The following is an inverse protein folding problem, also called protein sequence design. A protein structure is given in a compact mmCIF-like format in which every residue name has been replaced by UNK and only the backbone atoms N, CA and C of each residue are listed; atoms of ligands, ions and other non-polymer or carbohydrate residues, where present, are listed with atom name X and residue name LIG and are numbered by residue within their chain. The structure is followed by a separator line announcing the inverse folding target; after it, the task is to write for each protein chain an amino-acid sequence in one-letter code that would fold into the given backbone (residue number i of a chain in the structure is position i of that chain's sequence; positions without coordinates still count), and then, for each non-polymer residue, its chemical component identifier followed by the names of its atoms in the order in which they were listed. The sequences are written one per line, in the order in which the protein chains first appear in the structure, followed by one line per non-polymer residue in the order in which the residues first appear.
data_IF_114882250768
#
_entry.id   IF_114882250768
#
_cell.length_a   1.000
_cell.length_b   1.000
_cell.length_c   1.000
_cell.angle_alpha   90.00
_cell.angle_beta   90.00
_cell.angle_gamma   90.00
#
_symmetry.space_group_name_H-M   'P 1'
#
loop_
_entity.id
_entity.type
_entity.pdbx_description
1 polymer ?
#
# COMPACT_ATOMS: atom_id res chain seq x y z
N UNK A 1 -27.53 7.74 7.87
CA UNK A 1 -26.15 7.70 9.46
C UNK A 1 -24.84 8.41 8.48
N UNK A 2 -24.22 8.83 9.78
CA UNK A 2 -22.70 9.48 9.44
C UNK A 2 -22.08 8.11 10.24
N UNK A 3 -21.10 7.96 9.77
CA UNK A 3 -19.82 7.09 10.48
C UNK A 3 -18.72 8.02 10.71
N UNK A 4 -18.38 8.43 11.99
CA UNK A 4 -17.43 9.15 12.66
C UNK A 4 -15.90 7.88 13.18
N UNK A 5 -14.85 7.96 12.76
CA UNK A 5 -13.89 7.22 13.66
C UNK A 5 -12.61 8.52 13.43
N UNK A 6 -11.27 7.33 13.72
CA UNK A 6 -9.99 7.79 14.22
C UNK A 6 -9.09 6.76 13.52
N UNK A 7 -8.24 7.17 12.78
CA UNK A 7 -6.75 6.26 13.08
C UNK A 7 -5.69 7.11 13.63
N UNK A 8 -5.24 5.78 14.39
CA UNK A 8 -3.63 6.86 15.58
C UNK A 8 -2.51 6.15 15.04
N UNK A 9 -2.13 7.14 14.83
CA UNK A 9 -0.30 6.38 14.18
C UNK A 9 0.74 6.49 15.83
N UNK A 10 1.53 5.42 15.67
CA UNK A 10 2.69 5.44 16.47
C UNK A 10 3.48 6.95 16.21
N UNK A 11 4.70 6.33 17.15
CA UNK A 11 5.62 7.53 16.99
C UNK A 11 6.37 7.52 15.42
N UNK A 12 6.68 5.87 15.39
CA UNK A 12 7.51 5.65 14.25
C UNK A 12 7.07 5.78 12.47
N UNK A 13 4.79 5.63 12.84
CA UNK A 13 4.51 6.11 11.82
C UNK A 13 4.42 7.16 11.02
N UNK A 14 4.13 7.90 12.56
CA UNK A 14 3.80 9.71 12.63
C UNK A 14 4.78 10.24 11.71
N UNK A 15 6.31 10.27 12.01
CA UNK A 15 7.58 10.33 11.63
C UNK A 15 7.50 10.57 9.39
N UNK A 16 7.01 9.23 9.45
CA UNK A 16 6.68 8.73 7.84
C UNK A 16 5.49 9.72 7.51
N UNK A 17 4.49 10.57 7.80
CA UNK A 17 3.40 10.98 7.53
C UNK A 17 3.65 12.75 7.87
N UNK A 18 4.79 12.99 7.35
CA UNK A 18 5.13 14.47 7.47
C UNK A 18 4.65 15.27 6.76
N UNK A 19 3.60 15.17 6.01
CA UNK A 19 3.26 15.98 4.97
C UNK A 19 2.10 15.96 4.62
N UNK A 20 0.83 17.09 4.36
CA UNK A 20 -0.78 16.88 4.29
C UNK A 20 -0.53 16.01 3.10
N UNK A 21 0.08 16.00 1.90
CA UNK A 21 0.36 15.03 0.57
C UNK A 21 0.22 13.65 0.95
N UNK A 22 1.16 13.19 1.48
CA UNK A 22 1.22 11.89 2.10
C UNK A 22 0.25 11.29 2.93
N UNK A 23 -0.36 12.11 3.71
CA UNK A 23 -1.68 11.65 4.46
C UNK A 23 -2.97 11.63 3.34
N UNK A 24 -3.17 12.37 2.25
CA UNK A 24 -4.02 12.45 0.93
C UNK A 24 -3.97 11.37 0.64
N UNK A 25 -2.18 10.54 -0.15
CA UNK A 25 -1.99 9.54 -0.73
C UNK A 25 -2.25 8.47 -0.21
N UNK A 26 -2.14 8.13 1.47
CA UNK A 26 -2.69 7.47 2.72
C UNK A 26 -3.94 6.77 2.33
N UNK A 27 -5.21 8.23 2.86
CA UNK A 27 -6.19 7.96 2.40
C UNK A 27 -6.67 8.01 1.05
N UNK A 28 -6.14 7.64 0.00
CA UNK A 28 -6.59 7.40 -1.17
C UNK A 28 -6.41 6.37 -1.66
N UNK A 29 -5.32 5.25 -0.91
CA UNK A 29 -5.04 4.00 -1.12
C UNK A 29 -5.62 3.11 0.07
N UNK A 30 -6.17 3.57 1.27
CA UNK A 30 -6.87 2.66 2.04
C UNK A 30 -8.57 2.65 2.04
N UNK A 31 -8.75 4.01 1.96
CA UNK A 31 -10.32 4.05 2.30
C UNK A 31 -11.54 3.65 1.22
N UNK A 32 -10.71 3.82 -0.21
CA UNK A 32 -12.01 3.46 -1.06
C UNK A 32 -11.75 1.61 -1.47
N UNK A 33 -10.87 0.56 -0.54
CA UNK A 33 -10.77 -0.84 -0.73
C UNK A 33 -11.58 -0.90 0.44
N UNK A 34 -11.53 0.12 1.85
CA UNK A 34 -12.48 0.20 2.98
C UNK A 34 -13.58 0.19 2.67
N UNK A 35 -14.38 0.83 1.95
CA UNK A 35 -15.52 1.56 1.77
C UNK A 35 -16.13 -0.24 0.92
N UNK A 36 -15.18 -0.79 -0.26
CA UNK A 36 -15.59 -1.86 -0.39
C UNK A 36 -15.98 -2.90 -0.21
N UNK A 37 -15.02 -3.04 1.08
CA UNK A 37 -15.33 -4.16 1.60
C UNK A 37 -16.30 -4.21 2.76
N UNK A 38 -16.48 -2.94 3.27
CA UNK A 38 -17.89 -2.47 4.56
C UNK A 38 -19.13 -2.76 3.90
N UNK A 39 -19.05 -2.78 2.49
CA UNK A 39 -20.39 -3.12 1.70
C UNK A 39 -21.06 -1.72 0.98
N UNK A 40 -19.61 -0.69 0.68
CA UNK A 40 -20.36 0.63 0.19
C UNK A 40 -20.30 0.51 -1.09
N UNK A 41 -20.83 1.29 -1.85
CA UNK A 41 -20.43 1.73 -3.42
C UNK A 41 -19.62 2.97 -3.25
N UNK A 42 -18.06 3.23 -3.31
CA UNK A 42 -17.17 4.22 -2.88
C UNK A 42 -17.61 5.51 -3.89
N UNK A 43 -18.06 5.37 -5.11
CA UNK A 43 -18.56 6.47 -5.35
C UNK A 43 -19.79 7.15 -4.92
N UNK A 44 -20.70 6.28 -4.19
CA UNK A 44 -21.63 7.27 -3.28
C UNK A 44 -21.21 7.27 -1.85
N UNK A 45 -20.18 7.41 -1.58
CA UNK A 45 -19.67 7.94 0.09
C UNK A 45 -18.97 9.23 0.05
N UNK A 46 -19.69 10.51 0.45
CA UNK A 46 -18.65 11.59 0.83
C UNK A 46 -17.92 11.09 2.28
N UNK A 47 -16.55 11.50 2.15
CA UNK A 47 -15.31 11.06 3.21
C UNK A 47 -14.36 12.58 3.32
N UNK A 48 -15.08 12.69 4.90
CA UNK A 48 -14.15 13.60 5.40
C UNK A 48 -13.15 13.65 5.95
N UNK A 49 -11.97 13.74 6.39
CA UNK A 49 -10.82 13.50 6.93
C UNK A 49 -9.87 14.60 7.61
N UNK A 50 -9.80 14.66 8.56
CA UNK A 50 -8.92 15.82 9.01
C UNK A 50 -7.48 15.24 10.40
N UNK A 51 -6.58 16.07 9.62
CA UNK A 51 -5.29 15.20 10.35
C UNK A 51 -5.23 16.29 11.62
N UNK A 52 -4.68 16.01 12.93
CA UNK A 52 -4.08 16.19 13.64
C UNK A 52 -2.66 16.44 14.10
N UNK A 53 -2.13 17.91 13.70
CA UNK A 53 -0.97 17.80 14.00
C UNK A 53 -0.04 18.16 15.35
N UNK A 54 -0.99 18.55 16.48
CA UNK A 54 -0.87 18.91 17.62
C UNK A 54 -0.20 18.26 18.91
N UNK A 55 -0.10 16.67 18.36
CA UNK A 55 1.31 15.99 18.66
C UNK A 55 2.19 15.34 17.85
N UNK A 56 3.46 16.15 17.21
CA UNK A 56 4.25 15.20 15.80
C UNK A 56 4.10 13.69 15.98
N UNK A 57 4.69 13.69 17.86
CA UNK A 57 4.61 12.10 17.79
C UNK A 57 3.67 10.71 17.45
N UNK A 58 1.97 11.46 17.70
CA UNK A 58 1.82 10.50 18.06
C UNK A 58 -0.14 11.76 16.66
N UNK A 59 0.12 11.19 15.46
CA UNK A 59 -0.69 11.88 14.76
C UNK A 59 -2.55 10.99 14.61
N UNK A 60 -2.98 12.00 14.50
CA UNK A 60 -4.49 11.26 14.33
C UNK A 60 -5.19 11.88 13.34
N UNK A 61 -5.67 10.83 12.44
CA UNK A 61 -6.81 11.17 11.01
C UNK A 61 -7.79 10.59 11.41
N UNK A 62 -8.44 12.04 12.13
CA UNK A 62 -10.16 11.64 11.84
C UNK A 62 -10.63 11.94 11.10
N UNK A 63 -12.32 11.07 10.38
CA UNK A 63 -12.57 10.91 9.37
C UNK A 63 -14.33 10.25 9.86
N UNK A 64 -15.27 11.35 8.80
CA UNK A 64 -16.58 10.61 8.88
C UNK A 64 -16.64 10.43 7.44
N UNK A 65 -17.70 10.06 6.99
CA UNK A 65 -18.31 9.60 6.26
C UNK A 65 -19.75 9.35 5.85
N UNK A 66 -20.73 9.76 4.50
CA UNK A 66 -22.03 8.94 4.68
C UNK A 66 -21.94 8.82 3.02
N UNK A 67 -23.28 8.19 3.03
CA UNK A 67 -23.98 8.00 1.59
C UNK A 67 -24.89 8.92 0.95
N UNK A 68 -24.12 9.24 -0.28
CA UNK A 68 -24.57 10.37 -0.59
C UNK A 68 -26.38 10.38 -1.25
N UNK A 69 -26.51 9.14 -1.66
CA UNK A 69 -27.90 8.78 -1.91
C UNK A 69 -28.35 7.12 -1.54
N UNK A 70 -29.48 6.91 -0.85
CA UNK A 70 -29.67 5.88 -0.51
C UNK A 70 -29.96 4.23 -1.40
N UNK A 71 -29.21 3.48 -1.14
CA UNK A 71 -28.78 2.06 -1.95
C UNK A 71 -29.42 1.39 -0.96
N UNK A 72 -30.34 0.78 -0.27
CA UNK A 72 -30.99 -0.27 0.60
C UNK A 72 -32.32 0.15 -0.27
N UNK A 73 -32.41 -1.39 -0.78
CA UNK A 73 -33.64 -1.42 -1.59
C UNK A 73 -34.97 -1.71 -0.28
N UNK A 74 -35.79 -0.47 -0.43
CA UNK A 74 -36.40 -0.63 0.79
C UNK A 74 -37.99 -1.44 0.86
N UNK A 75 -37.75 -2.90 1.53
CA UNK A 75 -39.08 -3.55 1.49
C UNK A 75 -39.74 -3.72 2.18
N UNK A 76 -40.94 -2.64 2.65
CA UNK A 76 -42.44 -2.01 3.23
C UNK A 76 -42.68 -0.88 1.93
N UNK A 77 -41.73 -0.38 1.40
CA UNK A 77 -42.21 0.70 0.18
C UNK A 77 -41.39 0.64 -1.33
N UNK A 78 -41.79 1.17 -2.36
CA UNK A 78 -41.34 1.27 -3.48
C UNK A 78 -39.87 2.56 -3.26
N UNK A 79 -39.05 2.20 -4.04
CA UNK A 79 -37.60 2.87 -4.46
C UNK A 79 -36.25 2.22 -2.81
N UNK A 80 -35.86 3.29 -2.43
CA UNK A 80 -34.41 2.94 -1.63
C UNK A 80 -34.36 3.71 -0.23
N UNK A 81 -33.53 3.52 0.44
CA UNK A 81 -33.25 3.82 1.61
C UNK A 81 -32.16 3.87 2.41
N UNK A 82 -31.23 5.08 3.09
CA UNK A 82 -30.43 4.89 3.68
C UNK A 82 -30.29 3.61 4.99
N UNK A 83 -29.18 3.31 4.93
CA UNK A 83 -28.67 2.23 6.03
C UNK A 83 -29.06 2.59 7.05
N UNK A 84 -30.24 2.09 7.84
CA UNK A 84 -30.89 2.10 9.15
C UNK A 84 -30.14 1.99 10.37
N UNK A 85 -28.78 1.11 10.35
CA UNK A 85 -27.62 0.62 11.62
C UNK A 85 -26.38 1.19 10.75
N UNK A 86 -25.68 1.71 11.61
CA UNK A 86 -24.11 2.25 11.50
C UNK A 86 -23.49 0.89 11.70
N UNK A 87 -23.70 -0.75 11.70
CA UNK A 87 -22.65 -1.02 11.49
C UNK A 87 -21.36 -1.63 11.00
N UNK A 88 -20.54 -1.36 10.70
CA UNK A 88 -19.62 -1.89 9.82
C UNK A 88 -18.70 -2.83 10.59
N UNK A 89 -18.61 -3.94 9.45
CA UNK A 89 -17.86 -5.43 9.99
C UNK A 89 -16.82 -5.30 10.26
N UNK A 90 -16.43 -6.11 11.76
CA UNK A 90 -14.90 -6.23 12.01
C UNK A 90 -13.87 -6.22 10.74
N UNK A 91 -14.24 -7.65 10.12
CA UNK A 91 -13.56 -8.24 8.98
C UNK A 91 -12.74 -6.72 7.98
N UNK A 92 -13.80 -5.94 7.82
CA UNK A 92 -13.56 -4.96 6.80
C UNK A 92 -12.33 -3.75 7.60
N UNK A 93 -13.16 -3.37 8.81
CA UNK A 93 -11.64 -2.97 9.79
C UNK A 93 -10.95 -3.19 9.81
N UNK A 94 -10.39 -4.50 10.31
CA UNK A 94 -8.98 -5.30 9.80
C UNK A 94 -8.52 -5.36 9.04
N UNK A 95 -9.19 -5.63 7.59
CA UNK A 95 -8.19 -5.59 6.67
C UNK A 95 -7.60 -4.18 6.11
N UNK A 96 -8.91 -2.81 6.60
CA UNK A 96 -8.05 -1.43 6.56
C UNK A 96 -6.44 -1.45 7.44
N UNK A 97 -6.65 -1.94 8.65
CA UNK A 97 -5.58 -1.57 9.76
C UNK A 97 -4.56 -2.85 8.54
N UNK A 98 -4.40 -3.89 8.52
CA UNK A 98 -3.48 -4.64 7.57
C UNK A 98 -3.08 -3.81 6.30
N UNK A 99 -4.12 -3.42 5.46
CA UNK A 99 -3.28 -2.09 4.17
C UNK A 99 -2.90 -1.22 4.85
N UNK A 100 -3.39 -0.75 6.11
CA UNK A 100 -2.13 0.47 6.56
C UNK A 100 -0.93 0.12 7.07
N UNK A 101 -1.02 -0.74 7.64
CA UNK A 101 0.66 -1.98 7.88
C UNK A 101 1.09 -2.23 6.84
N UNK A 102 0.56 -2.50 5.64
CA UNK A 102 1.32 -3.07 4.35
C UNK A 102 1.80 -1.85 3.67
N UNK A 103 1.42 -0.57 3.60
CA UNK A 103 1.83 0.24 2.84
C UNK A 103 2.54 0.85 3.94
N UNK A 104 2.77 1.09 5.46
CA UNK A 104 3.74 1.63 5.98
C UNK A 104 5.65 0.67 5.61
N UNK A 105 4.96 -0.65 5.49
CA UNK A 105 5.93 -1.72 5.30
C UNK A 105 6.56 -1.56 3.93
N UNK A 106 5.91 -1.25 2.92
CA UNK A 106 5.78 -0.72 1.82
C UNK A 106 7.04 0.03 1.26
N UNK A 107 6.58 1.10 1.82
CA UNK A 107 7.41 2.60 1.97
C UNK A 107 8.79 2.22 2.34
N UNK A 108 9.43 1.62 3.52
CA UNK A 108 10.44 1.11 3.86
C UNK A 108 11.18 0.31 3.27
N UNK A 109 10.30 -0.99 2.57
CA UNK A 109 11.26 -1.82 1.68
C UNK A 109 11.45 -0.98 0.34
N UNK A 110 10.21 0.08 0.40
CA UNK A 110 10.99 0.96 -1.25
C UNK A 110 12.50 1.89 -0.94
N UNK A 111 12.24 2.32 0.40
CA UNK A 111 13.46 3.20 0.82
C UNK A 111 14.81 2.49 1.15
N UNK A 112 14.64 1.16 1.59
CA UNK A 112 15.54 0.09 1.63
C UNK A 112 16.33 -0.52 -0.01
N UNK A 113 15.41 -0.54 -1.09
CA UNK A 113 15.77 -0.84 -2.36
C UNK A 113 16.69 0.34 -3.02
N UNK A 114 15.70 1.92 -2.97
CA UNK A 114 16.57 3.07 -3.51
C UNK A 114 17.60 3.30 -2.81
N UNK A 115 17.88 2.88 -1.42
CA UNK A 115 19.41 3.27 -0.94
C UNK A 115 20.38 2.21 -1.38
N UNK A 116 19.95 0.79 -1.39
CA UNK A 116 20.78 -0.43 -2.30
C UNK A 116 21.26 -0.14 -3.11
N UNK A 117 20.33 0.68 -4.13
CA UNK A 117 20.70 0.79 -5.62
C UNK A 117 21.56 2.22 -5.87
N UNK A 118 21.16 2.91 -4.33
CA UNK A 118 22.29 4.24 -4.98
C UNK A 118 23.63 3.84 -4.27
N UNK A 119 23.72 2.67 -2.94
CA UNK A 119 25.13 1.99 -3.23
C UNK A 119 25.69 1.23 -3.88
N UNK A 120 24.89 0.18 -4.76
CA UNK A 120 25.17 -0.82 -5.79
C UNK A 120 25.61 0.31 -6.91
N UNK A 121 25.12 1.90 -6.99
CA UNK A 121 25.58 2.80 -8.41
C UNK A 121 26.96 3.73 -7.67
N UNK A 122 26.88 3.93 -6.69
CA UNK A 122 28.23 4.42 -5.97
C UNK A 122 29.72 3.35 -5.96
N UNK A 123 29.68 2.15 -6.07
CA UNK A 123 30.05 1.19 -5.99
C UNK A 123 30.82 0.49 -7.46
N UNK A 124 29.77 0.40 -8.46
CA UNK A 124 30.09 0.44 -9.49
C UNK A 124 30.63 1.82 -10.22
N UNK A 125 30.41 2.54 -10.12
CA UNK A 125 31.00 4.22 -10.68
C UNK A 125 32.76 3.92 -10.32
N UNK A 126 32.63 3.25 -8.99
CA UNK A 126 34.09 2.30 -9.25
C UNK A 126 34.95 1.32 -10.38
N UNK A 127 33.83 0.82 -10.43
CA UNK A 127 34.06 -0.25 -10.99
C UNK A 127 34.01 -0.52 -12.75
N UNK A 128 33.89 0.77 -13.39
CA UNK A 128 34.15 1.18 -15.15
C UNK A 128 35.30 0.60 -15.16
N UNK A 129 36.30 0.70 -14.75
CA UNK A 129 37.18 -0.32 -14.95
C UNK A 129 37.55 -1.25 -14.95
N UNK A 130 36.19 -2.09 -15.10
CA UNK A 130 36.76 -3.67 -14.61
C UNK A 130 35.72 -4.38 -15.38
N UNK A 131 35.67 -3.76 -16.78
CA UNK A 131 34.71 -3.82 -17.97
C UNK A 131 34.88 -5.83 -18.87
N UNK A 132 36.15 -6.07 -18.02
CA UNK A 132 36.29 -7.06 -18.83
C UNK A 132 35.90 -7.97 -17.51
N UNK A 133 35.51 -8.00 -16.93
CA UNK A 133 35.19 -8.82 -15.75
C UNK A 133 34.60 -10.21 -15.99
N UNK A 134 35.17 -11.50 -14.99
CA UNK A 134 35.28 -12.76 -15.47
C UNK A 134 32.85 -12.88 -15.25
N UNK A 135 32.98 -12.22 -13.88
CA UNK A 135 31.33 -12.36 -13.24
C UNK A 135 30.34 -11.53 -14.22
N UNK A 136 30.88 -10.51 -15.09
CA UNK A 136 30.05 -10.22 -16.10
C UNK A 136 29.54 -10.67 -17.42
N UNK A 137 31.04 -11.41 -18.32
CA UNK A 137 30.66 -12.45 -18.54
C UNK A 137 30.04 -13.65 -18.38
N UNK A 138 30.33 -14.47 -17.28
CA UNK A 138 29.20 -15.57 -16.54
C UNK A 138 28.17 -15.06 -16.37
N UNK A 139 27.26 -13.84 -15.92
CA UNK A 139 25.97 -13.19 -15.59
C UNK A 139 25.46 -13.19 -17.40
N UNK A 140 26.25 -12.78 -18.25
CA UNK A 140 25.63 -12.39 -19.66
C UNK A 140 25.31 -14.03 -20.21
N UNK A 141 26.05 -14.38 -19.93
CA UNK A 141 26.19 -16.45 -20.21
C UNK A 141 24.97 -16.83 -19.89
N UNK A 142 24.54 -16.82 -18.48
CA UNK A 142 23.39 -16.73 -17.35
C UNK A 142 21.90 -16.50 -18.20
N UNK A 143 22.28 -14.93 -18.20
CA UNK A 143 21.46 -14.38 -19.13
C UNK A 143 20.42 -15.03 -20.46
N UNK A 144 21.14 -15.65 -20.86
CA UNK A 144 20.85 -16.18 -22.47
C UNK A 144 20.26 -17.38 -22.08
N UNK A 145 21.09 -18.07 -21.18
CA UNK A 145 20.47 -19.42 -20.30
C UNK A 145 19.04 -19.20 -19.87
N UNK A 146 18.87 -18.35 -19.15
CA UNK A 146 17.86 -18.18 -18.64
C UNK A 146 16.02 -18.17 -19.58
N UNK A 147 15.38 -19.15 -18.78
CA UNK A 147 13.72 -18.99 -19.69
C UNK A 147 13.61 -17.96 -20.00
N UNK A 148 13.15 -17.29 -21.26
CA UNK A 148 11.94 -15.96 -21.90
C UNK A 148 10.68 -15.93 -21.01
N UNK A 149 10.15 -16.77 -20.80
CA UNK A 149 8.66 -16.99 -20.90
C UNK A 149 8.08 -16.90 -19.60
N UNK A 150 9.01 -16.77 -18.51
CA UNK A 150 8.87 -16.98 -16.89
C UNK A 150 9.75 -15.34 -16.15
N UNK A 151 8.90 -14.90 -15.12
CA UNK A 151 9.63 -14.33 -14.20
C UNK A 151 10.60 -14.34 -13.41
N UNK A 152 11.80 -14.17 -13.64
CA UNK A 152 12.75 -14.44 -12.99
C UNK A 152 13.08 -13.82 -11.66
N UNK A 153 12.20 -14.67 -10.73
CA UNK A 153 12.28 -14.47 -9.23
C UNK A 153 12.59 -15.83 -8.32
N UNK A 154 13.89 -15.59 -7.85
CA UNK A 154 14.55 -16.85 -7.24
C UNK A 154 13.81 -17.78 -6.35
N UNK A 155 12.27 -17.81 -6.26
CA UNK A 155 11.32 -18.38 -6.05
C UNK A 155 10.54 -19.17 -6.88
N UNK A 156 10.63 -19.08 -7.81
CA UNK A 156 9.95 -19.65 -9.30
C UNK A 156 10.97 -20.84 -9.52
N UNK A 157 9.69 -21.71 -9.87
CA UNK A 157 10.43 -23.28 -9.78
C UNK A 157 11.17 -23.31 -11.15
N UNK A 158 10.89 -22.76 -12.53
CA UNK A 158 11.49 -22.68 -13.76
C UNK A 158 13.48 -22.26 -13.45
N UNK A 159 13.11 -21.53 -12.09
CA UNK A 159 14.86 -20.75 -11.81
C UNK A 159 15.60 -21.75 -11.17
N UNK A 160 15.03 -22.69 -10.45
CA UNK A 160 15.51 -24.13 -9.51
C UNK A 160 17.27 -24.31 -10.10
N UNK A 161 17.37 -24.62 -11.66
CA UNK A 161 17.96 -24.90 -11.91
C UNK A 161 19.37 -23.95 -11.77
N UNK A 162 18.81 -22.93 -12.01
CA UNK A 162 20.43 -21.70 -11.72
C UNK A 162 20.69 -21.05 -10.40
N UNK A 163 19.96 -21.54 -9.45
CA UNK A 163 19.84 -20.61 -8.05
C UNK A 163 21.55 -20.81 -7.84
N UNK A 164 22.35 -22.27 -7.84
CA UNK A 164 23.98 -21.81 -7.58
C UNK A 164 24.33 -21.14 -8.27
N UNK A 165 23.64 -20.38 -9.44
CA UNK A 165 24.72 -19.71 -10.45
C UNK A 165 24.32 -17.97 -10.03
N UNK A 166 23.13 -17.64 -9.60
CA UNK A 166 22.71 -16.55 -8.94
C UNK A 166 23.29 -16.16 -7.68
#
# INVERSE_FOLDING_TARGET
VIWHGFISFDEEHSEKIDSPQKCIELVRRTFRPFFKDAGFEPENIDLMCALHLDRPTHLHLHFCFWEKEPKVKNQRAAGYKYRAKGKIKFDAIAAMTERLNTIAISDELLAARDEAERQFTRSTEGMTAYRHDRAARELRKLAKELPEDCVWRYGNAAMKPYRERI
#
